data_IF_920416100579
#
_entry.id   IF_920416100579
#
_cell.length_a   1.000
_cell.length_b   1.000
_cell.length_c   1.000
_cell.angle_alpha   90.00
_cell.angle_beta   90.00
_cell.angle_gamma   90.00
#
_symmetry.space_group_name_H-M   'P 1'
#
loop_
_entity.id
_entity.type
_entity.pdbx_description
1 polymer ?
#
# COMPACT_ATOMS: atom_id res chain seq x y z
N UNK A 1 13.12 10.29 2.44
CA UNK A 1 12.66 9.54 3.08
C UNK A 1 12.04 9.24 3.84
N UNK A 2 10.83 8.51 3.42
CA UNK A 2 9.24 8.50 3.40
C UNK A 2 9.17 7.95 5.33
N UNK A 3 9.45 7.23 5.97
CA UNK A 3 9.52 6.31 7.22
C UNK A 3 9.34 8.04 8.19
N UNK A 4 10.04 9.03 7.83
CA UNK A 4 10.29 9.74 8.71
C UNK A 4 8.59 10.69 9.40
N UNK A 5 8.03 11.06 8.32
CA UNK A 5 7.01 11.72 8.18
C UNK A 5 5.78 11.53 9.05
N UNK A 6 5.17 10.03 7.82
CA UNK A 6 4.19 9.26 8.92
C UNK A 6 4.37 7.85 8.58
N UNK A 7 4.45 6.81 9.60
CA UNK A 7 4.32 5.48 9.54
C UNK A 7 3.58 4.80 8.73
N UNK A 8 2.58 5.56 8.47
CA UNK A 8 1.10 4.53 8.22
C UNK A 8 1.42 4.69 6.30
N UNK A 9 1.62 5.86 5.64
CA UNK A 9 2.02 6.25 4.63
C UNK A 9 3.53 5.26 3.80
N UNK A 10 4.28 5.51 4.85
CA UNK A 10 5.50 4.86 4.39
C UNK A 10 4.85 2.85 4.00
N UNK A 11 4.44 2.71 5.23
CA UNK A 11 3.80 1.10 5.11
C UNK A 11 2.82 0.82 4.28
N UNK A 12 1.73 1.54 3.79
CA UNK A 12 1.07 1.21 2.55
C UNK A 12 1.55 1.42 1.55
N UNK A 13 2.27 2.42 1.10
CA UNK A 13 3.35 2.76 0.14
C UNK A 13 3.90 1.34 -0.38
N UNK A 14 4.69 0.97 0.45
CA UNK A 14 5.84 0.02 0.48
C UNK A 14 4.63 -1.33 0.21
N UNK A 15 4.10 -1.70 0.46
CA UNK A 15 2.95 -2.93 0.75
C UNK A 15 2.66 -3.12 -0.71
N UNK A 16 1.88 -1.77 -1.26
CA UNK A 16 1.33 -1.20 -2.24
C UNK A 16 2.61 -1.47 -3.12
N UNK A 17 3.64 -1.46 -3.52
CA UNK A 17 4.78 -1.31 -4.48
C UNK A 17 5.08 -2.74 -4.25
N UNK A 18 4.86 -3.29 -3.43
CA UNK A 18 5.46 -5.29 -3.10
C UNK A 18 4.23 -5.47 -4.21
N UNK A 19 3.40 -5.84 -4.06
CA UNK A 19 2.60 -6.47 -4.68
C UNK A 19 1.95 -5.53 -5.96
N UNK A 20 2.70 -4.15 -6.40
CA UNK A 20 2.70 -3.93 -7.53
C UNK A 20 3.20 -4.59 -8.76
N UNK A 21 4.85 -4.93 -7.92
CA UNK A 21 5.61 -5.71 -8.82
C UNK A 21 5.24 -7.07 -8.49
N UNK A 22 4.90 -7.88 -7.93
CA UNK A 22 4.58 -9.20 -7.97
C UNK A 22 3.68 -9.45 -9.13
N UNK A 23 2.28 -8.69 -9.50
CA UNK A 23 1.50 -8.78 -9.95
C UNK A 23 2.27 -8.51 -11.82
N UNK A 24 2.84 -7.32 -12.02
CA UNK A 24 3.90 -7.35 -13.19
C UNK A 24 4.66 -8.57 -13.34
N UNK A 25 5.17 -8.94 -12.32
CA UNK A 25 6.27 -9.99 -13.19
C UNK A 25 5.01 -11.19 -13.43
N UNK A 26 4.35 -11.33 -12.69
CA UNK A 26 2.44 -12.71 -13.27
C UNK A 26 2.07 -12.32 -13.97
N UNK A 27 2.76 -11.04 -15.14
CA UNK A 27 1.82 -10.55 -16.10
C UNK A 27 0.50 -10.39 -15.78
N UNK A 28 -0.48 -9.90 -14.49
CA UNK A 28 -1.79 -9.76 -13.85
C UNK A 28 -1.37 -7.95 -14.38
N UNK A 29 -0.50 -7.25 -14.83
CA UNK A 29 -0.62 -5.90 -14.83
C UNK A 29 0.33 -5.19 -15.79
N UNK A 30 0.32 -4.11 -16.36
CA UNK A 30 1.06 -3.55 -17.14
C UNK A 30 2.34 -2.86 -16.61
N UNK A 31 3.25 -2.30 -17.21
CA UNK A 31 4.13 -1.57 -16.85
C UNK A 31 3.39 -0.26 -15.43
N UNK A 32 2.48 0.23 -16.56
CA UNK A 32 1.66 1.58 -16.37
C UNK A 32 0.88 1.34 -15.22
N UNK A 33 0.38 0.33 -15.17
CA UNK A 33 -0.84 -0.04 -14.33
C UNK A 33 0.13 0.00 -12.54
N UNK A 34 1.53 -0.45 -12.37
CA UNK A 34 1.92 -0.11 -11.51
C UNK A 34 1.97 0.81 -10.55
N UNK A 35 2.41 2.25 -11.17
CA UNK A 35 1.74 3.00 -10.78
C UNK A 35 0.50 3.57 -10.32
N UNK A 36 -0.29 3.36 -10.79
CA UNK A 36 -1.59 3.65 -11.01
C UNK A 36 -2.15 2.36 -9.56
N UNK A 37 -1.81 1.62 -9.37
CA UNK A 37 -2.17 0.59 -8.56
C UNK A 37 -1.86 1.24 -7.13
N UNK A 38 -0.64 1.65 -7.06
CA UNK A 38 -0.19 2.16 -5.84
C UNK A 38 -1.05 3.44 -5.22
N UNK A 39 -1.21 4.51 -6.31
CA UNK A 39 -1.68 5.65 -5.84
C UNK A 39 -3.07 5.66 -5.73
N UNK A 40 -3.85 4.07 -6.68
CA UNK A 40 -5.27 3.96 -5.80
C UNK A 40 -5.16 3.43 -4.24
N UNK A 41 -4.15 2.39 -4.15
CA UNK A 41 -3.75 2.34 -2.72
C UNK A 41 -3.95 3.17 -1.53
N UNK A 42 -3.32 4.39 -2.15
CA UNK A 42 -2.95 5.04 -1.12
C UNK A 42 -3.70 6.10 -1.44
N UNK A 43 -5.11 6.41 -2.09
CA UNK A 43 -5.90 6.67 -1.93
C UNK A 43 -7.18 6.46 -1.21
N UNK A 44 -7.43 5.27 -1.08
CA UNK A 44 -8.34 4.70 -0.51
C UNK A 44 -8.52 5.05 1.04
N UNK A 45 -10.12 5.54 0.95
CA UNK A 45 -10.54 5.96 2.23
C UNK A 45 -10.13 4.94 3.62
N UNK A 46 -10.03 4.00 3.56
CA UNK A 46 -9.45 2.97 4.32
C UNK A 46 -7.83 3.22 4.79
N UNK A 47 -7.30 3.53 3.91
CA UNK A 47 -5.89 3.66 4.40
C UNK A 47 -5.78 5.16 4.61
N UNK A 48 -6.40 6.22 4.43
CA UNK A 48 -6.14 7.63 4.41
C UNK A 48 -6.54 7.80 5.69
N UNK A 49 -7.77 6.95 6.26
CA UNK A 49 -7.93 7.39 7.85
C UNK A 49 -6.71 6.90 8.54
N UNK A 50 -5.63 5.95 8.16
CA UNK A 50 -4.52 5.55 9.12
C UNK A 50 -3.51 7.07 9.26
N UNK A 51 -3.63 7.90 8.48
CA UNK A 51 -2.78 9.04 8.71
C UNK A 51 -3.29 9.86 9.49
N UNK A 52 -4.04 9.39 10.22
CA UNK A 52 -5.10 10.14 11.35
C UNK A 52 -3.78 9.63 12.90
N UNK A 53 -3.34 8.18 12.75
CA UNK A 53 -3.25 7.59 14.21
C UNK A 53 -1.85 7.48 14.00
N UNK A 54 -0.65 7.46 15.18
CA UNK A 54 0.33 7.28 15.40
C UNK A 54 0.69 6.09 15.36
N UNK A 55 1.24 5.49 14.32
CA UNK A 55 1.71 4.01 14.68
C UNK A 55 2.69 3.59 15.73
N UNK A 56 1.96 2.94 17.10
CA UNK A 56 2.74 2.95 17.96
C UNK A 56 3.81 1.68 18.35
N UNK A 57 3.02 0.29 17.57
CA UNK A 57 3.38 -1.05 17.85
C UNK A 57 3.59 -1.44 16.33
N UNK A 58 4.39 -2.84 16.13
CA UNK A 58 4.58 -3.76 15.86
C UNK A 58 3.36 -4.69 14.84
N UNK A 59 2.80 -4.82 16.14
CA UNK A 59 1.36 -5.08 15.76
C UNK A 59 0.38 -4.18 14.48
N UNK A 60 0.27 -3.45 15.22
CA UNK A 60 -0.27 -1.91 13.97
C UNK A 60 0.02 -1.98 12.72
N UNK A 61 1.48 -1.94 12.47
CA UNK A 61 1.86 -1.46 11.16
C UNK A 61 1.84 -2.70 10.51
N UNK A 62 1.65 -4.21 10.88
CA UNK A 62 1.82 -5.77 10.34
C UNK A 62 0.02 -5.24 9.96
N UNK A 63 -0.78 -5.37 10.92
CA UNK A 63 -2.28 -5.32 10.49
C UNK A 63 -2.40 -4.01 9.01
N UNK A 64 -2.01 -3.00 9.22
CA UNK A 64 -2.06 -1.74 8.16
C UNK A 64 -1.54 -2.57 6.75
N UNK A 65 0.14 -3.21 6.87
CA UNK A 65 0.83 -3.70 5.86
C UNK A 65 -0.08 -4.64 5.29
N UNK A 66 -0.54 -5.89 5.70
CA UNK A 66 -1.36 -6.76 5.41
C UNK A 66 -2.79 -6.38 4.77
N UNK A 67 -2.93 -5.21 5.09
CA UNK A 67 -4.38 -4.59 4.95
C UNK A 67 -4.17 -3.81 3.57
N UNK A 68 -2.91 -3.14 3.36
CA UNK A 68 -2.54 -2.28 2.42
C UNK A 68 -2.37 -3.68 0.88
N UNK A 69 -1.93 -5.10 1.41
CA UNK A 69 -1.51 -6.03 0.53
C UNK A 69 -3.05 -6.34 -0.37
N UNK A 70 -4.15 -6.42 0.95
CA UNK A 70 -4.91 -7.18 0.51
C UNK A 70 -5.79 -6.23 -0.51
N UNK A 71 -5.81 -4.88 -0.02
CA UNK A 71 -6.87 -3.94 -1.35
C UNK A 71 -6.20 -4.27 -2.58
N UNK A 72 -4.06 -3.82 -2.65
CA UNK A 72 -3.56 -4.09 -3.81
C UNK A 72 -4.11 -5.29 -4.80
N UNK A 73 -4.23 -6.43 -4.00
CA UNK A 73 -4.47 -7.47 -4.74
C UNK A 73 -5.48 -7.75 -5.35
N UNK A 74 -6.87 -6.93 -4.68
CA UNK A 74 -7.94 -6.83 -5.51
C UNK A 74 -8.51 -5.47 -6.33
N UNK A 75 -7.15 -5.07 -6.53
CA UNK A 75 -8.06 -3.92 -7.43
C UNK A 75 -7.52 -4.32 -9.24
N UNK A 76 -8.34 -4.19 -9.58
CA UNK A 76 -8.68 -4.44 -11.40
C UNK A 76 -8.42 -3.37 -12.26
N UNK A 77 -7.59 -3.58 -13.47
CA UNK A 77 -7.72 -2.21 -14.66
C UNK A 77 -8.08 -2.80 -15.61
#
# INVERSE_FOLDING_TARGET
MVLITSGSLGVVFNAAKEIALDRFILKDIKFLDMSNLVEKVLHLPEMMEYEKYSLSTIDEIKLLNKRARNFAEQINF
#
